data_IF_098655469857
#
_entry.id   IF_098655469857
#
_cell.length_a   1.000
_cell.length_b   1.000
_cell.length_c   1.000
_cell.angle_alpha   90.00
_cell.angle_beta   90.00
_cell.angle_gamma   90.00
#
_symmetry.space_group_name_H-M   'P 1'
#
loop_
_entity.id
_entity.type
_entity.pdbx_description
1 polymer ?
#
# COMPACT_ATOMS: atom_id res chain seq x y z
N UNK A 1 -14.73 36.11 -53.57
CA UNK A 1 -15.32 36.37 -52.50
C UNK A 1 -14.82 35.00 -51.88
N UNK A 2 -14.20 35.08 -50.55
CA UNK A 2 -13.91 34.68 -49.70
C UNK A 2 -14.43 33.99 -48.16
N UNK A 3 -14.63 32.75 -48.32
CA UNK A 3 -15.80 32.32 -46.75
C UNK A 3 -14.76 33.07 -45.12
N UNK A 4 -15.59 33.25 -44.33
CA UNK A 4 -14.78 33.23 -42.96
C UNK A 4 -15.04 32.08 -42.38
N UNK A 5 -13.78 31.90 -41.93
CA UNK A 5 -13.25 30.62 -41.38
C UNK A 5 -14.14 30.83 -39.76
N UNK A 6 -14.53 29.98 -39.28
CA UNK A 6 -14.99 29.72 -37.73
C UNK A 6 -14.17 29.96 -37.15
N UNK A 7 -13.39 30.54 -36.77
CA UNK A 7 -12.79 30.53 -35.56
C UNK A 7 -13.64 29.96 -34.12
N UNK A 8 -12.96 28.50 -34.06
CA UNK A 8 -13.21 27.57 -32.82
C UNK A 8 -12.46 28.28 -31.84
N UNK A 9 -13.03 29.04 -30.54
CA UNK A 9 -12.25 29.44 -29.64
C UNK A 9 -12.64 27.81 -28.89
N UNK A 10 -10.95 27.09 -28.30
CA UNK A 10 -11.25 26.27 -27.66
C UNK A 10 -11.14 27.13 -26.09
N UNK A 11 -12.19 27.56 -26.03
CA UNK A 11 -12.73 27.99 -24.67
C UNK A 11 -12.74 26.58 -23.78
N UNK A 12 -12.18 26.21 -23.22
CA UNK A 12 -12.52 25.08 -21.91
C UNK A 12 -10.84 24.60 -21.47
N UNK A 13 -10.08 25.29 -21.22
CA UNK A 13 -8.94 25.29 -19.85
C UNK A 13 -9.87 24.88 -18.89
N UNK A 14 -10.60 24.14 -18.54
CA UNK A 14 -11.08 23.52 -17.28
C UNK A 14 -10.31 22.70 -16.90
N UNK A 15 -10.19 22.58 -15.57
CA UNK A 15 -9.19 22.14 -14.09
C UNK A 15 -7.63 21.54 -14.59
N UNK A 16 -7.15 21.93 -14.38
CA UNK A 16 -5.34 21.39 -13.68
C UNK A 16 -5.97 20.66 -12.53
N UNK A 17 -6.87 20.60 -12.07
CA UNK A 17 -6.64 19.35 -10.72
C UNK A 17 -5.76 18.36 -11.04
N UNK A 18 -4.58 18.30 -10.43
CA UNK A 18 -4.82 17.33 -9.96
C UNK A 18 -4.96 16.18 -9.53
N UNK A 19 -5.21 15.37 -9.81
CA UNK A 19 -6.55 14.26 -9.84
C UNK A 19 -5.46 14.07 -8.50
N UNK A 20 -6.37 13.58 -7.56
CA UNK A 20 -6.11 12.96 -6.10
C UNK A 20 -5.41 11.71 -6.58
N UNK A 21 -4.16 11.26 -5.95
CA UNK A 21 -3.99 10.16 -6.68
C UNK A 21 -4.47 9.03 -6.72
N UNK A 22 -4.71 7.67 -7.81
CA UNK A 22 -5.92 7.01 -8.11
C UNK A 22 -6.23 5.77 -6.79
N UNK A 23 -7.10 5.25 -6.24
CA UNK A 23 -7.45 4.50 -5.19
C UNK A 23 -6.19 3.41 -5.63
N UNK A 24 -5.02 3.33 -4.40
CA UNK A 24 -4.33 2.48 -4.50
C UNK A 24 -3.79 1.84 -3.14
N UNK A 25 -2.96 0.42 -2.86
CA UNK A 25 -2.32 0.54 -1.65
C UNK A 25 -1.76 1.67 -1.06
N UNK A 26 -0.95 2.35 -1.81
CA UNK A 26 0.16 3.21 -1.07
C UNK A 26 -0.63 4.40 -1.19
N UNK A 27 -1.96 4.99 -1.67
CA UNK A 27 -2.73 6.04 -1.26
C UNK A 27 -3.63 5.60 -0.12
N UNK A 28 -3.79 3.83 0.29
CA UNK A 28 -4.67 4.21 1.64
C UNK A 28 -4.32 3.98 2.71
N UNK A 29 -4.76 4.99 3.90
CA UNK A 29 -4.93 4.75 5.06
C UNK A 29 -4.51 3.04 5.65
N UNK A 30 -4.59 2.32 5.70
CA UNK A 30 -3.97 0.73 5.72
C UNK A 30 -2.27 0.63 5.13
N UNK A 31 -2.17 1.02 4.18
CA UNK A 31 -0.50 0.87 4.04
C UNK A 31 0.30 1.65 5.33
N UNK A 32 1.64 0.26 5.56
CA UNK A 32 2.25 0.99 6.08
C UNK A 32 3.93 0.43 5.25
N UNK A 33 4.90 0.89 5.12
CA UNK A 33 5.54 0.66 5.24
C UNK A 33 6.91 0.71 6.20
N UNK A 34 7.09 -0.43 6.43
CA UNK A 34 7.70 -1.06 8.13
C UNK A 34 8.68 -2.02 7.24
N UNK A 35 9.93 -2.31 8.27
CA UNK A 35 10.59 -3.20 8.37
C UNK A 35 10.32 -4.10 8.79
N UNK A 36 10.26 -5.75 7.67
CA UNK A 36 10.03 -6.74 7.83
C UNK A 36 10.66 -7.63 9.18
N UNK A 37 9.76 -7.92 9.95
CA UNK A 37 9.98 -9.10 11.09
C UNK A 37 10.34 -10.19 10.64
N UNK A 38 12.40 -10.36 10.87
CA UNK A 38 12.73 -11.96 10.30
C UNK A 38 12.61 -12.88 11.51
N UNK A 39 12.66 -13.66 11.01
CA UNK A 39 12.94 -15.01 12.08
C UNK A 39 14.04 -15.95 12.27
N UNK A 40 14.33 -16.50 13.38
CA UNK A 40 15.16 -17.20 13.56
C UNK A 40 14.80 -18.39 13.81
N UNK A 41 15.50 -19.97 13.58
CA UNK A 41 15.33 -21.16 13.82
C UNK A 41 16.06 -21.13 15.21
N UNK A 42 15.69 -21.71 16.42
CA UNK A 42 16.20 -21.87 17.29
C UNK A 42 15.63 -23.39 18.08
N UNK A 43 16.90 -24.14 18.46
CA UNK A 43 16.31 -24.86 18.74
C UNK A 43 15.94 -25.11 20.64
N UNK A 44 14.95 -25.76 21.15
CA UNK A 44 14.50 -25.23 22.21
C UNK A 44 14.19 -27.21 22.95
N UNK A 45 14.74 -27.01 24.05
CA UNK A 45 14.36 -28.30 24.95
C UNK A 45 13.06 -27.87 25.25
N UNK A 46 12.39 -29.52 24.82
CA UNK A 46 10.89 -29.22 25.67
C UNK A 46 11.12 -30.03 27.54
N UNK A 47 9.93 -29.96 27.96
CA UNK A 47 10.05 -30.52 29.41
C UNK A 47 10.34 -32.16 29.25
N UNK A 48 10.11 -32.66 28.34
CA UNK A 48 10.74 -34.19 27.88
C UNK A 48 11.91 -34.45 27.31
N UNK A 49 12.97 -33.47 27.51
CA UNK A 49 13.93 -33.66 26.92
C UNK A 49 14.35 -33.67 25.15
N UNK A 50 13.05 -33.78 24.77
CA UNK A 50 13.32 -33.94 22.92
C UNK A 50 13.59 -32.32 22.55
N UNK A 51 14.60 -31.94 21.67
CA UNK A 51 14.96 -30.86 20.87
C UNK A 51 14.27 -30.45 19.61
N UNK A 52 13.43 -29.78 19.54
CA UNK A 52 12.36 -28.84 18.90
C UNK A 52 13.08 -27.68 18.39
N UNK A 53 13.12 -27.61 17.30
CA UNK A 53 13.56 -26.54 16.16
C UNK A 53 12.10 -25.27 15.86
N UNK A 54 12.46 -24.49 16.71
CA UNK A 54 11.41 -23.34 16.90
C UNK A 54 11.52 -22.03 15.90
N UNK A 55 10.74 -21.57 15.22
CA UNK A 55 10.64 -20.03 14.86
C UNK A 55 10.53 -18.87 15.87
N UNK A 56 11.64 -18.10 16.30
CA UNK A 56 11.42 -16.97 16.91
C UNK A 56 11.41 -15.42 16.45
N UNK A 57 10.35 -14.89 16.25
CA UNK A 57 10.82 -13.48 15.76
C UNK A 57 12.14 -12.99 16.30
N UNK A 58 12.93 -12.09 15.50
CA UNK A 58 14.03 -11.41 16.15
C UNK A 58 13.77 -10.01 15.75
N UNK A 59 13.90 -9.25 16.98
CA UNK A 59 13.54 -7.99 17.09
C UNK A 59 14.04 -6.94 15.67
N UNK A 60 12.94 -5.99 15.21
CA UNK A 60 13.10 -5.26 14.03
C UNK A 60 14.38 -4.32 14.19
N UNK A 61 15.30 -4.44 13.37
CA UNK A 61 16.18 -3.35 13.04
C UNK A 61 15.63 -2.44 11.79
N UNK A 62 15.68 -1.32 12.20
CA UNK A 62 14.84 -0.47 10.67
C UNK A 62 16.34 -0.18 9.58
N UNK A 63 17.46 -0.78 10.34
CA UNK A 63 18.76 -0.45 8.82
C UNK A 63 18.62 -1.70 8.37
N UNK A 64 18.72 -3.23 9.22
CA UNK A 64 19.17 -3.84 8.45
C UNK A 64 18.00 -4.70 8.43
N UNK A 65 16.93 -5.36 8.47
CA UNK A 65 15.54 -5.56 7.85
C UNK A 65 15.16 -4.79 6.58
N UNK A 66 14.78 -5.83 5.68
CA UNK A 66 14.47 -5.66 4.36
C UNK A 66 12.91 -4.64 4.62
N UNK A 67 12.61 -3.50 4.41
CA UNK A 67 11.53 -3.13 4.14
C UNK A 67 10.44 -3.44 3.40
N UNK A 68 8.82 -3.89 3.79
CA UNK A 68 7.90 -4.32 3.32
C UNK A 68 6.81 -3.53 3.12
N UNK A 69 6.05 -3.11 2.58
CA UNK A 69 4.54 -3.23 1.74
C UNK A 69 3.69 -3.96 2.59
N UNK A 70 2.77 -3.37 3.67
CA UNK A 70 2.15 -4.17 4.49
C UNK A 70 1.07 -3.08 4.40
N UNK A 71 -0.58 -4.21 4.29
CA UNK A 71 -1.66 -3.74 4.88
C UNK A 71 -2.10 -3.95 6.19
N UNK A 72 -2.27 -2.75 6.87
CA UNK A 72 -2.84 -3.55 8.30
C UNK A 72 -4.08 -3.49 8.67
N UNK A 73 -5.13 -3.52 7.66
CA UNK A 73 -6.52 -4.08 7.68
C UNK A 73 -6.54 -5.44 8.15
N UNK A 74 -5.68 -6.10 7.12
CA UNK A 74 -5.86 -8.03 7.09
C UNK A 74 -4.29 -8.40 7.56
N UNK A 75 -3.44 -7.46 7.47
CA UNK A 75 -2.15 -7.83 8.05
C UNK A 75 -0.92 -8.83 7.30
N UNK A 76 -1.59 -8.63 5.59
CA UNK A 76 -0.73 -9.25 4.80
C UNK A 76 0.73 -8.56 3.77
N UNK A 77 0.91 -8.82 2.83
CA UNK A 77 2.29 -7.84 2.11
C UNK A 77 1.15 -7.87 1.16
N UNK A 78 1.83 -6.63 0.59
CA UNK A 78 1.29 -5.89 -0.60
C UNK A 78 1.68 -5.52 -1.13
N UNK A 79 1.63 -5.50 -3.17
CA UNK A 79 2.05 -4.44 -3.94
C UNK A 79 1.58 -2.78 -3.65
N UNK A 80 2.55 -2.02 -3.40
CA UNK A 80 1.58 -0.50 -3.59
C UNK A 80 0.94 0.00 -4.64
N UNK A 81 1.06 -0.41 -5.99
CA UNK A 81 -0.23 -0.29 -6.96
C UNK A 81 -1.56 -0.99 -6.89
N UNK A 82 -1.72 -1.83 -6.30
CA UNK A 82 -2.87 -2.47 -6.58
C UNK A 82 -3.82 -2.07 -5.70
N UNK A 83 -4.94 -2.85 -5.43
CA UNK A 83 -6.47 -2.15 -4.89
C UNK A 83 -7.20 -2.59 -4.27
N UNK A 84 -7.95 -2.63 -3.45
CA UNK A 84 -9.11 -3.37 -3.05
C UNK A 84 -10.39 -2.82 -2.26
N UNK A 85 -11.51 -3.61 -2.70
CA UNK A 85 -12.58 -2.80 -2.11
C UNK A 85 -12.65 -2.00 -0.80
N UNK A 86 -11.70 -2.44 0.46
CA UNK A 86 -11.57 -2.02 1.41
C UNK A 86 -10.49 -0.42 1.29
N UNK A 87 -10.22 -0.12 0.33
CA UNK A 87 -9.68 0.79 -0.08
C UNK A 87 -10.50 2.10 0.84
N UNK A 88 -9.50 3.32 1.84
CA UNK A 88 -9.72 4.23 2.31
C UNK A 88 -9.01 5.06 2.17
N UNK A 89 -9.25 6.38 1.86
CA UNK A 89 -8.30 7.84 1.53
C UNK A 89 -8.36 8.29 2.94
N UNK A 90 -6.95 8.78 3.01
CA UNK A 90 -6.54 10.15 4.57
C UNK A 90 -8.01 10.79 4.79
N UNK A 91 -8.96 11.43 3.97
CA UNK A 91 -9.64 12.08 4.00
C UNK A 91 -11.40 11.45 4.38
N UNK A 92 -10.89 10.11 4.35
CA UNK A 92 -11.99 8.99 4.80
C UNK A 92 -13.11 8.47 3.40
N UNK A 93 -12.28 8.73 2.27
CA UNK A 93 -13.17 8.22 1.13
C UNK A 93 -12.88 6.74 1.30
N UNK A 94 -14.49 6.41 0.33
CA UNK A 94 -14.56 4.61 0.37
C UNK A 94 -14.53 4.94 -1.67
N UNK A 95 -13.94 3.47 -2.19
CA UNK A 95 -13.96 2.82 -3.33
C UNK A 95 -16.33 3.03 -3.31
N UNK A 96 -16.69 3.95 -4.28
CA UNK A 96 -17.75 4.14 -4.91
C UNK A 96 -18.18 2.89 -5.25
N UNK A 97 -18.95 1.77 -5.53
CA UNK A 97 -19.49 0.80 -6.87
C UNK A 97 -20.60 1.20 -7.26
N UNK A 98 -21.18 2.42 -7.27
CA UNK A 98 -22.34 2.75 -7.63
C UNK A 98 -24.13 2.30 -6.83
#
# INVERSE_FOLDING_TARGET
MADPMILVAHGAKAKQNFDAEPPRCMTCVYFRREPHTLHELRQVKTHRGKIRTIRVPKRKDAILNPIVDRCSFGNFLVKPHAICDEWRSRAGEVIDHG
#
